data_IF_374999410966
#
_entry.id   IF_374999410966
#
_cell.length_a   1.000
_cell.length_b   1.000
_cell.length_c   1.000
_cell.angle_alpha   90.00
_cell.angle_beta   90.00
_cell.angle_gamma   90.00
#
_symmetry.space_group_name_H-M   'P 1'
#
loop_
_entity.id
_entity.type
_entity.pdbx_description
1 polymer ?
#
# COMPACT_ATOMS: atom_id res chain seq x y z
N UNK A 1 8.26 5.61 -3.57
CA UNK A 1 7.06 6.16 -4.80
C UNK A 1 7.20 7.76 -4.49
N UNK A 2 7.14 7.93 -5.72
CA UNK A 2 6.22 9.52 -5.91
C UNK A 2 5.09 9.19 -6.56
N UNK A 3 4.35 10.59 -6.08
CA UNK A 3 2.46 10.17 -6.02
C UNK A 3 2.46 11.96 -6.70
N UNK A 4 1.80 11.76 -7.85
CA UNK A 4 1.61 13.13 -8.27
C UNK A 4 -0.02 13.23 -8.00
N UNK A 5 -0.85 12.17 -7.75
CA UNK A 5 -2.61 12.19 -7.68
C UNK A 5 -2.57 10.90 -6.88
N UNK A 6 -3.71 10.87 -6.25
CA UNK A 6 -3.84 10.03 -5.24
C UNK A 6 -5.96 9.49 -5.71
N UNK A 7 -6.40 9.04 -6.07
CA UNK A 7 -7.78 9.19 -6.30
C UNK A 7 -8.59 8.95 -5.38
N UNK A 8 -7.98 7.80 -4.41
CA UNK A 8 -8.73 7.58 -3.07
C UNK A 8 -8.54 8.47 -2.20
N UNK A 9 -8.04 9.26 -1.74
CA UNK A 9 -7.31 10.42 -1.30
C UNK A 9 -8.00 11.89 -1.39
N UNK A 10 -8.11 12.09 -2.66
CA UNK A 10 -8.19 13.58 -3.38
C UNK A 10 -9.76 13.43 -4.18
N UNK A 11 -10.43 12.58 -3.76
CA UNK A 11 -11.56 12.50 -4.82
C UNK A 11 -11.42 12.00 -6.23
N UNK A 12 -12.53 11.05 -6.69
CA UNK A 12 -12.55 11.41 -8.28
C UNK A 12 -12.61 12.28 -8.78
N UNK A 13 -11.74 12.57 -10.58
CA UNK A 13 -11.47 13.24 -11.01
C UNK A 13 -12.99 14.29 -11.61
N UNK A 14 -14.06 13.03 -11.19
CA UNK A 14 -15.20 14.10 -11.96
C UNK A 14 -16.26 14.19 -11.12
N UNK A 15 -16.16 13.89 -9.70
CA UNK A 15 -16.70 14.37 -8.43
C UNK A 15 -15.85 15.59 -7.58
N UNK A 16 -16.24 17.05 -7.27
CA UNK A 16 -15.61 18.17 -6.28
C UNK A 16 -16.10 17.80 -5.08
N UNK A 17 -17.89 17.66 -4.57
CA UNK A 17 -18.19 17.78 -3.71
C UNK A 17 -18.16 16.77 -2.49
N UNK A 18 -16.78 16.31 -2.22
CA UNK A 18 -16.94 15.15 -1.22
C UNK A 18 -16.73 15.91 0.11
N UNK A 19 -17.35 15.94 1.45
CA UNK A 19 -16.41 16.66 2.29
C UNK A 19 -15.48 15.43 2.94
N UNK A 20 -15.07 14.21 2.34
CA UNK A 20 -13.91 13.64 2.61
C UNK A 20 -12.48 13.46 1.87
N UNK A 21 -12.77 15.12 1.24
CA UNK A 21 -11.76 15.26 0.15
C UNK A 21 -10.35 15.63 0.47
N UNK A 22 -9.09 15.59 1.12
CA UNK A 22 -8.28 15.68 1.24
C UNK A 22 -7.65 17.15 0.34
N UNK A 23 -6.96 18.48 0.89
CA UNK A 23 -6.62 19.43 0.28
C UNK A 23 -4.95 18.91 -0.58
N UNK A 24 -5.13 18.94 -1.53
CA UNK A 24 -4.04 18.40 -2.43
C UNK A 24 -2.45 18.94 -1.52
N UNK A 25 -2.52 19.56 -0.83
CA UNK A 25 -1.26 20.23 -0.34
C UNK A 25 -1.03 19.00 0.93
N UNK A 26 -2.20 18.60 1.66
CA UNK A 26 -2.45 17.73 2.70
C UNK A 26 -2.09 16.51 2.36
N UNK A 27 -1.91 16.05 0.98
CA UNK A 27 -1.05 14.52 0.52
C UNK A 27 0.24 14.63 0.55
N UNK A 28 0.99 13.52 1.29
CA UNK A 28 2.42 13.97 0.33
C UNK A 28 2.75 13.25 -0.61
N UNK A 29 3.55 13.91 -1.23
CA UNK A 29 4.03 13.91 -2.76
C UNK A 29 4.96 12.50 -2.25
N UNK A 30 5.30 12.08 -1.32
CA UNK A 30 6.54 10.90 -1.25
C UNK A 30 6.16 9.77 -0.24
N UNK A 31 5.99 8.55 -1.15
CA UNK A 31 5.17 7.06 0.31
C UNK A 31 6.13 6.36 -0.07
N UNK A 32 6.94 6.38 1.52
CA UNK A 32 8.07 5.27 1.25
C UNK A 32 7.09 3.57 1.07
N UNK A 33 7.35 2.57 1.08
CA UNK A 33 7.40 1.66 1.14
C UNK A 33 8.23 0.73 0.90
N UNK A 34 7.77 -0.30 2.33
CA UNK A 34 9.43 -1.67 2.50
C UNK A 34 8.30 -3.12 2.21
N UNK A 35 9.02 -3.96 1.56
CA UNK A 35 8.21 -4.97 1.16
C UNK A 35 9.49 -6.82 1.84
N UNK A 36 9.11 -7.04 2.68
CA UNK A 36 10.01 -8.10 3.21
C UNK A 36 9.37 -9.39 2.85
N UNK A 37 9.70 -10.23 2.06
CA UNK A 37 9.59 -11.72 1.75
C UNK A 37 10.34 -12.55 2.14
N UNK A 38 9.56 -13.86 2.76
CA UNK A 38 10.23 -14.44 2.70
C UNK A 38 9.78 -16.15 2.37
N UNK A 39 10.35 -16.82 1.59
CA UNK A 39 9.21 -17.91 0.63
C UNK A 39 10.68 -19.39 1.16
N UNK A 40 9.87 -20.16 2.04
CA UNK A 40 10.60 -21.83 1.70
C UNK A 40 9.68 -22.59 0.79
N UNK A 41 10.26 -23.15 0.24
CA UNK A 41 10.07 -24.20 -0.95
C UNK A 41 10.50 -25.46 -1.09
N UNK A 42 9.96 -26.62 -0.67
CA UNK A 42 10.05 -28.11 -1.27
C UNK A 42 9.52 -28.98 -2.20
N UNK A 43 9.98 -29.57 -2.29
CA UNK A 43 9.01 -30.93 -3.40
C UNK A 43 8.11 -30.36 -4.24
N UNK A 44 7.94 -29.08 -4.50
CA UNK A 44 6.43 -28.61 -5.73
C UNK A 44 5.84 -27.92 -4.51
N UNK A 45 5.75 -27.41 -3.31
CA UNK A 45 5.01 -26.81 -2.53
C UNK A 45 6.11 -25.57 -1.82
N UNK A 46 5.70 -24.45 -2.29
CA UNK A 46 6.22 -23.06 -1.25
C UNK A 46 5.22 -22.22 -0.55
N UNK A 47 5.90 -22.50 0.33
CA UNK A 47 5.19 -21.11 1.51
C UNK A 47 5.80 -19.77 1.65
N UNK A 48 5.28 -18.77 1.28
CA UNK A 48 5.70 -17.54 1.32
C UNK A 48 4.81 -16.61 2.37
N UNK A 49 5.58 -15.96 3.09
CA UNK A 49 5.29 -14.53 4.22
C UNK A 49 6.09 -13.27 3.58
N UNK A 50 5.04 -12.19 3.58
CA UNK A 50 5.31 -10.92 3.06
C UNK A 50 5.07 -9.64 4.15
N UNK A 51 5.97 -9.47 4.82
CA UNK A 51 5.41 -7.80 5.49
C UNK A 51 5.71 -6.84 4.37
N UNK A 52 4.48 -6.31 4.40
CA UNK A 52 4.41 -4.68 3.91
C UNK A 52 4.38 -3.79 4.90
N UNK A 53 5.13 -2.82 4.44
CA UNK A 53 5.24 -1.36 5.43
C UNK A 53 4.99 -0.01 4.37
N UNK A 54 4.25 0.80 4.71
CA UNK A 54 4.10 2.17 4.45
C UNK A 54 3.77 2.83 4.81
N UNK A 55 4.63 4.47 4.87
CA UNK A 55 4.94 5.46 5.60
C UNK A 55 3.18 6.16 5.38
N UNK A 56 2.95 7.16 6.09
CA UNK A 56 2.14 7.88 6.13
C UNK A 56 1.54 9.11 4.70
N UNK A 57 0.60 8.97 4.52
CA UNK A 57 0.73 9.11 2.60
C UNK A 57 0.03 10.61 2.68
N UNK A 58 -0.81 11.08 4.21
CA UNK A 58 -1.15 12.36 4.12
C UNK A 58 -1.08 13.12 5.74
N UNK A 59 -0.88 14.15 5.93
CA UNK A 59 -0.79 15.12 7.22
C UNK A 59 -2.33 14.86 8.41
N UNK A 60 -1.26 14.03 9.10
CA UNK A 60 -1.88 13.17 9.99
C UNK A 60 -2.46 11.57 10.13
N UNK A 61 -2.36 11.31 8.70
CA UNK A 61 -2.20 9.71 8.60
C UNK A 61 -0.80 9.07 9.40
N UNK A 62 -1.56 7.59 9.77
CA UNK A 62 -0.56 6.58 10.38
C UNK A 62 0.19 5.63 9.31
N UNK A 63 1.50 5.40 10.06
CA UNK A 63 2.25 4.23 8.98
C UNK A 63 0.91 3.23 9.35
N UNK A 64 1.12 2.40 8.54
CA UNK A 64 0.35 1.12 8.08
C UNK A 64 1.18 -0.21 7.95
N UNK A 65 1.09 -1.10 8.24
CA UNK A 65 1.74 -2.83 8.41
C UNK A 65 0.94 -3.59 8.15
N UNK A 66 0.85 -4.42 6.90
CA UNK A 66 -0.22 -5.80 7.10
C UNK A 66 0.67 -6.62 6.27
N UNK A 67 0.43 -8.20 6.72
CA UNK A 67 1.17 -9.48 6.56
C UNK A 67 0.40 -10.22 4.90
N UNK A 68 1.13 -10.83 4.71
CA UNK A 68 0.68 -11.77 3.72
C UNK A 68 1.09 -13.29 3.60
N UNK A 69 0.38 -14.22 3.67
CA UNK A 69 0.74 -15.54 3.58
C UNK A 69 0.17 -16.25 2.03
N UNK A 70 1.31 -16.84 1.19
CA UNK A 70 1.12 -17.69 0.33
C UNK A 70 1.24 -18.76 0.13
N UNK A 71 0.32 -19.83 -0.16
CA UNK A 71 0.69 -21.18 -0.36
C UNK A 71 0.77 -21.47 -1.73
N UNK A 72 1.57 -22.01 -2.48
CA UNK A 72 2.02 -22.14 -3.96
C UNK A 72 2.06 -23.56 -4.11
N UNK A 73 2.06 -24.14 -4.98
CA UNK A 73 1.45 -25.93 -5.12
C UNK A 73 1.90 -25.55 -6.56
N UNK A 74 3.07 -26.33 -6.89
CA UNK A 74 3.23 -27.03 -8.25
C UNK A 74 2.92 -28.02 -8.59
N UNK A 75 1.69 -28.35 -9.78
CA UNK A 75 1.64 -29.58 -11.01
C UNK A 75 1.97 -29.76 -12.00
#
# INVERSE_FOLDING_TARGET
RLVGYNATLQGGLLRRDNPYTLPARAVRRTVARGTGTIGLGFGGVRLETSAVWVSPEFSGARSHTWGQFALWVAF
#
